data_IF_175135971092
#
_entry.id   IF_175135971092
#
_cell.length_a   1.000
_cell.length_b   1.000
_cell.length_c   1.000
_cell.angle_alpha   90.00
_cell.angle_beta   90.00
_cell.angle_gamma   90.00
#
_symmetry.space_group_name_H-M   'P 1'
#
loop_
_entity.id
_entity.type
_entity.pdbx_description
1 polymer ?
#
# COMPACT_ATOMS: atom_id res chain seq x y z
N UNK A 1 -21.17 27.20 33.34
CA UNK A 1 -22.51 26.85 32.44
C UNK A 1 -22.18 25.80 31.53
N UNK A 2 -22.54 24.39 31.52
CA UNK A 2 -22.14 23.58 30.98
C UNK A 2 -23.11 22.90 29.94
N UNK A 3 -22.85 23.21 28.58
CA UNK A 3 -24.43 22.57 27.59
C UNK A 3 -23.63 21.41 26.97
N UNK A 4 -24.48 20.40 27.21
CA UNK A 4 -24.80 18.65 26.68
C UNK A 4 -25.45 18.96 25.37
N UNK A 5 -24.71 18.76 24.37
CA UNK A 5 -25.31 18.59 23.09
C UNK A 5 -25.33 17.22 22.87
N UNK A 6 -26.67 16.47 23.11
CA UNK A 6 -26.98 15.06 22.66
C UNK A 6 -27.55 14.94 21.79
N UNK A 7 -26.96 14.17 20.55
CA UNK A 7 -27.45 14.12 19.36
C UNK A 7 -28.20 12.65 19.04
N UNK A 8 -29.51 12.65 19.07
CA UNK A 8 -30.37 11.28 18.24
C UNK A 8 -30.04 11.51 17.12
N UNK A 9 -29.31 9.71 16.96
CA UNK A 9 -29.43 9.23 15.45
C UNK A 9 -30.52 8.77 15.04
N UNK A 10 -31.76 9.08 14.40
CA UNK A 10 -32.54 8.47 13.95
C UNK A 10 -32.13 7.50 13.36
N UNK A 11 -32.85 6.20 13.24
CA UNK A 11 -32.57 5.40 12.01
C UNK A 11 -33.94 5.01 11.38
N UNK A 12 -33.96 5.40 10.17
CA UNK A 12 -34.83 5.03 8.98
C UNK A 12 -35.21 3.83 8.68
N UNK A 13 -35.83 3.17 8.73
CA UNK A 13 -36.52 1.85 8.54
C UNK A 13 -37.03 1.47 7.17
N UNK A 14 -36.72 1.41 5.90
CA UNK A 14 -37.47 1.56 4.72
C UNK A 14 -38.16 0.12 4.47
N UNK A 15 -39.24 -0.15 4.06
CA UNK A 15 -39.67 -1.67 4.05
C UNK A 15 -39.65 -1.78 2.30
N UNK A 16 -39.23 -2.98 1.92
CA UNK A 16 -38.62 -3.56 0.85
C UNK A 16 -40.31 -4.53 0.46
N UNK A 17 -40.81 -4.25 -0.60
CA UNK A 17 -41.86 -4.86 -1.31
C UNK A 17 -41.20 -5.81 -2.10
N UNK A 18 -42.12 -6.91 -1.94
CA UNK A 18 -42.12 -7.90 -3.39
C UNK A 18 -42.65 -8.04 -4.51
N UNK A 19 -41.93 -8.50 -5.62
CA UNK A 19 -42.88 -8.29 -6.45
C UNK A 19 -42.50 -9.80 -7.16
N UNK A 20 -43.96 -10.17 -7.01
CA UNK A 20 -44.02 -11.56 -7.49
C UNK A 20 -44.59 -11.57 -9.33
N UNK A 21 -44.02 -12.49 -9.86
CA UNK A 21 -44.32 -12.77 -10.95
C UNK A 21 -44.31 -14.51 -11.28
N UNK A 22 -45.21 -15.01 -11.19
CA UNK A 22 -45.99 -16.10 -11.53
C UNK A 22 -45.21 -16.14 -13.47
N UNK A 23 -45.13 -17.17 -13.55
CA UNK A 23 -45.29 -17.56 -15.07
C UNK A 23 -45.43 -19.39 -14.98
N UNK A 24 -46.76 -20.02 -15.14
CA UNK A 24 -46.96 -21.66 -15.52
C UNK A 24 -46.55 -22.04 -16.68
N UNK A 25 -45.55 -23.23 -16.47
CA UNK A 25 -45.07 -24.24 -18.11
C UNK A 25 -45.19 -25.58 -17.47
N UNK A 26 -45.89 -26.33 -17.75
CA UNK A 26 -45.92 -27.80 -17.67
C UNK A 26 -45.15 -28.47 -18.47
N UNK A 27 -44.97 -29.86 -17.61
CA UNK A 27 -44.54 -31.21 -18.17
C UNK A 27 -42.91 -31.87 -18.53
N UNK A 28 -42.84 -32.42 -17.97
CA UNK A 28 -42.93 -33.61 -17.66
C UNK A 28 -42.26 -34.58 -17.46
N UNK A 29 -42.47 -35.74 -16.67
CA UNK A 29 -41.50 -36.90 -15.76
C UNK A 29 -40.67 -37.79 -16.44
N UNK A 30 -40.00 -37.85 -16.04
CA UNK A 30 -38.74 -38.59 -16.39
C UNK A 30 -37.80 -39.05 -14.77
N UNK A 31 -38.63 -40.49 -14.99
CA UNK A 31 -37.54 -41.25 -13.66
C UNK A 31 -36.53 -41.47 -13.60
N UNK A 32 -35.69 -41.36 -12.97
CA UNK A 32 -34.41 -41.91 -12.99
C UNK A 32 -33.94 -42.11 -11.61
N UNK A 33 -33.76 -43.39 -11.12
CA UNK A 33 -33.50 -44.08 -9.89
C UNK A 33 -32.10 -44.20 -10.59
N UNK A 34 -31.31 -43.58 -9.29
CA UNK A 34 -29.94 -44.12 -8.96
C UNK A 34 -29.45 -43.70 -7.34
N UNK A 35 -29.21 -44.73 -6.80
CA UNK A 35 -28.67 -44.32 -5.48
C UNK A 35 -27.44 -44.16 -5.88
N UNK A 36 -26.78 -43.04 -5.46
CA UNK A 36 -25.40 -42.50 -4.98
C UNK A 36 -25.62 -42.06 -3.70
N UNK A 37 -24.61 -42.44 -2.58
CA UNK A 37 -24.69 -42.34 -1.45
C UNK A 37 -23.12 -41.39 -1.85
N UNK A 38 -23.64 -40.29 -1.91
CA UNK A 38 -22.81 -38.86 -1.62
C UNK A 38 -21.97 -39.07 -0.21
N UNK A 39 -20.78 -39.52 -0.42
CA UNK A 39 -19.66 -39.87 0.59
C UNK A 39 -19.78 -37.96 1.32
N UNK A 40 -19.94 -37.67 2.00
CA UNK A 40 -19.70 -35.64 2.49
C UNK A 40 -17.90 -36.06 2.73
N UNK A 41 -17.11 -35.48 1.47
CA UNK A 41 -15.84 -34.95 1.84
C UNK A 41 -16.19 -33.89 2.71
N UNK A 42 -15.29 -33.69 3.91
CA UNK A 42 -15.25 -33.02 4.45
C UNK A 42 -14.36 -32.63 4.57
N UNK A 43 -14.21 -31.43 3.57
CA UNK A 43 -12.96 -29.75 3.27
C UNK A 43 -12.91 -29.99 4.78
N UNK A 44 -11.54 -30.15 5.06
CA UNK A 44 -10.49 -29.82 6.39
C UNK A 44 -10.94 -28.30 5.79
N UNK A 45 -11.01 -27.55 6.92
CA UNK A 45 -11.06 -26.16 6.84
C UNK A 45 -9.69 -25.55 7.84
N UNK A 46 -8.78 -26.16 7.48
CA UNK A 46 -7.32 -25.44 8.36
C UNK A 46 -6.92 -25.12 6.88
N UNK A 47 -7.24 -24.25 6.00
CA UNK A 47 -7.27 -22.89 5.35
C UNK A 47 -6.14 -22.35 6.01
N UNK A 48 -4.53 -22.07 5.97
CA UNK A 48 -3.86 -21.40 6.65
C UNK A 48 -4.47 -20.17 7.35
N UNK A 49 -4.65 -19.76 8.38
CA UNK A 49 -5.26 -18.35 8.86
C UNK A 49 -3.60 -17.91 8.19
N UNK A 50 -3.97 -16.87 7.43
CA UNK A 50 -2.60 -15.84 7.21
C UNK A 50 -2.34 -15.45 8.20
N UNK A 51 -1.51 -15.33 9.23
CA UNK A 51 -1.31 -14.51 10.70
C UNK A 51 -0.90 -13.07 9.64
N UNK A 52 -1.86 -12.32 10.06
CA UNK A 52 -2.10 -10.51 9.83
C UNK A 52 -1.25 -10.30 10.62
N UNK A 53 0.10 -9.86 10.15
CA UNK A 53 1.36 -9.14 10.43
C UNK A 53 0.46 -7.95 11.57
N UNK A 54 0.91 -7.87 13.05
CA UNK A 54 0.42 -7.57 13.96
C UNK A 54 1.35 -6.20 14.11
N UNK A 55 1.36 -4.98 13.47
CA UNK A 55 2.25 -3.83 13.88
C UNK A 55 2.04 -3.59 15.12
N UNK A 56 2.94 -2.58 15.68
CA UNK A 56 2.92 -1.76 17.14
C UNK A 56 2.30 -0.66 16.60
N UNK A 57 1.90 0.29 18.16
CA UNK A 57 1.11 1.19 18.25
C UNK A 57 2.14 2.27 17.45
N UNK A 58 1.61 3.19 16.42
CA UNK A 58 2.15 4.19 15.98
C UNK A 58 3.11 5.24 17.33
N UNK A 59 4.10 5.61 17.29
CA UNK A 59 4.52 6.50 18.07
C UNK A 59 4.44 8.15 18.23
N UNK A 60 4.44 8.85 18.84
CA UNK A 60 4.05 10.20 19.18
C UNK A 60 4.97 10.72 18.23
N UNK A 61 6.06 10.75 17.78
CA UNK A 61 6.96 11.75 16.76
C UNK A 61 8.06 10.80 16.84
N UNK A 62 8.61 10.68 15.07
CA UNK A 62 9.98 10.38 14.78
C UNK A 62 11.10 9.53 15.84
N UNK A 63 11.41 8.57 15.74
CA UNK A 63 12.14 8.17 16.69
C UNK A 63 13.76 8.46 16.10
N UNK A 64 13.77 9.34 14.76
CA UNK A 64 15.24 9.98 14.29
C UNK A 64 16.09 8.20 13.78
N UNK A 65 15.58 6.96 14.48
CA UNK A 65 16.45 5.39 14.51
C UNK A 65 15.74 5.21 13.19
N UNK A 66 14.33 5.12 12.49
CA UNK A 66 13.40 4.31 11.74
C UNK A 66 14.16 4.72 10.28
N UNK A 67 14.59 3.78 9.53
CA UNK A 67 14.77 4.00 7.85
C UNK A 67 12.88 3.20 6.95
N UNK A 68 13.41 3.45 5.77
CA UNK A 68 12.39 2.80 4.80
C UNK A 68 13.02 1.77 3.75
N UNK A 69 12.32 0.78 3.59
CA UNK A 69 12.71 -0.03 2.69
C UNK A 69 11.81 -0.22 1.32
N UNK A 70 11.58 0.30 -0.05
CA UNK A 70 10.21 0.23 -1.00
C UNK A 70 10.71 -1.17 -1.71
N UNK A 71 9.80 -1.85 -2.37
CA UNK A 71 9.82 -3.07 -2.34
C UNK A 71 9.47 -3.25 -3.97
N UNK A 72 9.94 -2.93 -5.19
CA UNK A 72 9.53 -2.49 -6.50
C UNK A 72 8.70 -4.01 -6.79
N UNK A 73 9.20 -4.57 -6.01
CA UNK A 73 8.26 -6.52 -6.28
C UNK A 73 7.13 -6.39 -5.92
N UNK A 74 6.82 -5.79 -4.64
CA UNK A 74 5.48 -6.15 -3.75
C UNK A 74 4.99 -4.41 -4.08
N UNK A 75 4.95 -3.84 -4.73
CA UNK A 75 4.73 -2.70 -4.11
C UNK A 75 4.34 -1.95 -3.05
N UNK A 76 5.60 -2.01 -2.13
CA UNK A 76 5.34 -1.69 -0.37
C UNK A 76 6.35 -1.02 -0.50
N UNK A 77 5.93 0.20 1.19
CA UNK A 77 6.56 0.75 1.60
C UNK A 77 6.29 0.05 2.64
N UNK A 78 8.05 -0.15 3.64
CA UNK A 78 8.30 -0.38 4.93
C UNK A 78 8.95 0.32 5.74
N UNK A 79 8.27 0.81 7.19
CA UNK A 79 9.27 1.33 7.87
C UNK A 79 9.71 0.43 9.14
N UNK A 80 10.95 0.79 9.25
CA UNK A 80 11.64 -0.11 10.10
C UNK A 80 12.17 0.58 11.16
N UNK A 81 11.91 0.01 12.46
CA UNK A 81 12.78 1.06 13.49
C UNK A 81 13.99 -0.09 14.07
N UNK A 82 14.37 0.38 15.14
CA UNK A 82 15.68 -0.54 15.76
C UNK A 82 15.09 -0.05 17.42
N UNK A 83 14.60 -1.45 18.08
CA UNK A 83 14.52 -1.45 19.42
C UNK A 83 15.87 -0.94 20.27
N UNK A 84 15.54 -1.41 21.89
CA UNK A 84 17.01 -0.86 22.78
C UNK A 84 17.74 -2.07 22.86
N UNK A 85 17.01 -3.37 22.16
CA UNK A 85 18.49 -4.46 21.93
C UNK A 85 18.86 -4.70 20.54
N UNK A 86 19.20 -3.72 19.51
CA UNK A 86 19.52 -4.04 18.25
C UNK A 86 18.70 -4.68 16.68
N UNK A 87 17.16 -5.00 17.59
CA UNK A 87 16.97 -5.91 16.55
C UNK A 87 15.78 -5.01 15.66
N UNK A 88 16.01 -5.24 14.44
CA UNK A 88 15.00 -4.65 13.02
C UNK A 88 13.92 -5.07 13.22
N UNK A 89 12.56 -4.29 13.77
CA UNK A 89 11.38 -4.45 13.93
C UNK A 89 10.56 -3.85 12.33
N UNK A 90 9.53 -4.36 11.83
CA UNK A 90 8.72 -3.39 10.96
C UNK A 90 7.53 -2.68 12.05
N UNK A 91 7.50 -1.46 11.79
CA UNK A 91 6.91 -0.32 12.71
C UNK A 91 5.65 0.33 11.64
N UNK A 92 5.79 -0.10 10.48
CA UNK A 92 4.31 0.56 9.57
C UNK A 92 5.14 -0.14 8.39
N UNK A 93 3.56 -0.31 7.47
CA UNK A 93 3.91 -0.39 5.70
C UNK A 93 2.79 0.14 5.29
N UNK A 94 2.98 0.53 4.26
CA UNK A 94 1.86 1.14 3.27
C UNK A 94 2.14 0.47 1.53
N UNK A 95 0.85 0.11 1.17
CA UNK A 95 1.01 0.03 -0.41
C UNK A 95 1.35 1.67 -1.52
N UNK A 96 2.13 0.94 -2.52
CA UNK A 96 2.76 2.01 -2.81
C UNK A 96 2.62 2.20 -4.14
N UNK A 97 2.42 3.74 -5.26
CA UNK A 97 2.78 3.60 -6.68
C UNK A 97 4.52 3.68 -6.93
N UNK A 98 4.84 3.31 -8.06
CA UNK A 98 6.33 3.52 -8.65
C UNK A 98 6.00 3.77 -9.80
N UNK A 99 7.31 4.23 -11.11
CA UNK A 99 7.54 4.42 -11.67
C UNK A 99 6.71 2.97 -12.73
N UNK A 100 6.12 3.78 -14.01
CA UNK A 100 5.26 2.73 -15.09
C UNK A 100 5.99 2.22 -15.58
N UNK A 101 7.65 1.90 -15.65
CA UNK A 101 8.25 1.05 -16.06
C UNK A 101 9.14 0.72 -15.55
N UNK A 102 9.67 -0.67 -15.78
CA UNK A 102 10.43 -1.64 -14.56
C UNK A 102 11.69 -1.32 -14.43
N UNK A 103 12.78 -1.70 -13.62
CA UNK A 103 14.21 -2.20 -13.99
C UNK A 103 14.68 -0.81 -13.25
N UNK A 104 15.91 -0.37 -13.03
CA UNK A 104 16.23 0.84 -12.28
C UNK A 104 16.35 2.34 -13.26
N UNK A 105 15.98 3.11 -12.42
CA UNK A 105 16.08 4.48 -13.38
C UNK A 105 17.56 4.69 -14.26
N UNK A 106 17.71 4.93 -15.51
CA UNK A 106 18.47 5.43 -16.21
C UNK A 106 18.63 6.50 -16.65
N UNK A 107 17.47 7.88 -16.92
CA UNK A 107 17.67 8.87 -17.45
C UNK A 107 16.56 9.35 -17.41
N UNK A 108 16.51 11.11 -17.25
CA UNK A 108 14.98 12.14 -17.47
C UNK A 108 14.29 10.92 -17.70
N UNK A 109 12.94 11.00 -17.96
CA UNK A 109 12.03 10.52 -18.19
C UNK A 109 11.43 9.29 -18.58
N UNK A 110 12.78 8.40 -18.46
CA UNK A 110 12.22 7.15 -18.66
C UNK A 110 11.09 6.33 -17.83
N UNK A 111 10.63 7.11 -17.05
CA UNK A 111 8.86 6.84 -16.32
C UNK A 111 9.57 5.45 -15.20
N UNK A 112 11.05 5.24 -14.64
CA UNK A 112 11.63 4.31 -13.91
C UNK A 112 11.66 5.05 -12.35
N UNK A 113 11.41 4.40 -11.32
CA UNK A 113 12.09 4.69 -10.04
C UNK A 113 13.60 4.13 -9.57
N UNK A 114 14.30 4.92 -9.29
CA UNK A 114 15.94 4.64 -9.24
C UNK A 114 15.39 3.49 -8.08
N UNK A 115 17.05 2.14 -8.15
CA UNK A 115 17.12 1.62 -6.81
C UNK A 115 18.48 2.34 -6.79
N UNK A 116 18.36 1.59 -5.19
CA UNK A 116 19.44 2.40 -4.18
C UNK A 116 20.64 1.83 -4.64
N UNK A 117 22.16 1.65 -4.56
CA UNK A 117 23.37 0.86 -4.46
C UNK A 117 23.18 0.01 -3.43
N UNK A 118 23.44 -1.37 -3.61
CA UNK A 118 23.74 -2.25 -2.52
C UNK A 118 24.91 -1.60 -1.51
N UNK A 119 24.10 -1.43 -0.12
CA UNK A 119 24.91 -0.86 1.08
C UNK A 119 24.88 0.75 1.09
N UNK A 120 24.18 1.77 0.07
CA UNK A 120 24.06 3.36 0.11
C UNK A 120 22.55 2.98 0.16
N UNK A 121 22.17 3.39 0.68
CA UNK A 121 20.50 3.81 1.02
C UNK A 121 20.79 5.25 0.41
N UNK A 122 19.61 5.83 -0.16
CA UNK A 122 19.21 7.12 -0.05
C UNK A 122 18.97 7.50 1.19
N UNK A 123 18.42 9.10 0.98
CA UNK A 123 18.80 9.86 2.20
C UNK A 123 17.07 10.64 2.00
N UNK A 124 16.18 10.87 3.06
CA UNK A 124 15.62 12.25 2.74
C UNK A 124 16.21 13.24 3.05
N UNK A 125 15.95 14.54 2.14
CA UNK A 125 16.83 15.61 2.02
C UNK A 125 16.24 16.66 2.26
N UNK A 126 14.76 16.66 2.01
CA UNK A 126 13.72 17.92 2.39
C UNK A 126 12.37 17.33 2.85
N UNK A 127 11.73 17.80 3.65
CA UNK A 127 9.92 17.67 3.95
C UNK A 127 9.28 18.42 3.61
N UNK A 128 8.94 18.76 2.33
CA UNK A 128 7.68 20.19 2.01
C UNK A 128 6.64 20.24 1.85
N UNK A 129 5.99 20.70 2.16
CA UNK A 129 4.38 21.20 2.14
C UNK A 129 4.30 20.82 0.06
N UNK A 130 3.34 20.10 -0.15
CA UNK A 130 2.96 20.14 -1.10
C UNK A 130 1.80 20.15 -1.63
N UNK A 131 0.78 20.29 -0.63
CA UNK A 131 -0.65 20.75 -0.46
C UNK A 131 -1.03 21.32 -1.94
N UNK A 132 -0.47 22.25 -2.45
CA UNK A 132 -0.76 23.57 -3.25
C UNK A 132 -0.14 22.53 -4.76
N UNK A 133 0.80 21.57 -4.42
CA UNK A 133 1.45 21.32 -6.23
C UNK A 133 0.91 20.52 -6.52
N UNK A 134 1.17 21.15 -8.31
CA UNK A 134 0.51 20.62 -9.32
C UNK A 134 0.96 20.21 -10.45
N UNK A 135 0.30 19.09 -10.98
CA UNK A 135 1.23 18.53 -12.23
C UNK A 135 0.39 18.58 -13.52
N UNK A 136 1.06 18.30 -14.30
CA UNK A 136 0.45 17.69 -15.90
C UNK A 136 0.73 17.04 -16.25
N UNK A 137 -0.03 15.70 -16.15
CA UNK A 137 0.82 13.96 -16.79
C UNK A 137 0.49 13.93 -18.15
N UNK A 138 0.45 15.02 -18.83
CA UNK A 138 -0.35 14.76 -20.59
C UNK A 138 -1.29 14.15 -21.07
N UNK A 139 -2.52 13.12 -19.81
CA UNK A 139 -3.27 12.47 -20.05
C UNK A 139 -4.35 13.12 -19.87
N UNK A 140 -5.07 14.57 -20.41
CA UNK A 140 -6.30 15.27 -20.92
C UNK A 140 -6.83 15.58 -19.72
N UNK A 141 -6.04 15.34 -18.53
CA UNK A 141 -6.99 16.51 -17.00
C UNK A 141 -6.81 17.82 -17.06
N UNK A 142 -5.21 17.92 -17.83
CA UNK A 142 -4.71 19.17 -17.99
C UNK A 142 -3.70 19.34 -16.35
N UNK A 143 -3.30 20.92 -16.01
CA UNK A 143 -2.33 20.81 -14.44
C UNK A 143 -3.29 20.65 -13.49
N UNK A 144 -3.32 19.61 -12.27
CA UNK A 144 -4.54 18.65 -11.27
C UNK A 144 -3.40 18.91 -10.17
N UNK A 145 -3.64 18.99 -8.83
CA UNK A 145 -3.09 18.50 -7.80
C UNK A 145 -2.58 17.23 -7.76
N UNK A 146 -1.47 16.66 -6.68
CA UNK A 146 -1.03 15.24 -7.43
C UNK A 146 0.02 14.58 -6.55
N UNK A 147 0.18 15.34 -5.60
CA UNK A 147 1.09 15.52 -4.52
C UNK A 147 0.65 14.76 -3.16
N UNK A 148 -0.40 15.37 -2.79
CA UNK A 148 -0.85 15.11 -1.49
C UNK A 148 -0.58 16.45 -0.76
N UNK A 149 -0.14 15.98 0.67
CA UNK A 149 -0.23 16.86 1.70
C UNK A 149 2.02 17.21 1.95
N UNK A 150 2.53 16.10 1.32
CA UNK A 150 3.75 16.36 2.01
C UNK A 150 4.61 15.52 0.31
N UNK A 151 5.84 15.90 0.52
CA UNK A 151 6.79 15.42 -0.55
C UNK A 151 8.15 15.36 0.43
N UNK A 152 8.41 14.04 0.58
CA UNK A 152 9.95 13.83 1.00
C UNK A 152 11.03 12.81 -0.36
N UNK A 153 11.67 14.96 0.23
CA UNK A 153 12.82 14.79 -1.40
C UNK A 153 13.38 13.84 -1.02
N UNK A 154 14.28 13.12 -2.08
CA UNK A 154 15.12 11.66 -1.91
C UNK A 154 16.30 12.71 -2.81
N UNK A 155 17.85 12.17 -1.83
CA UNK A 155 18.89 12.42 -2.55
C UNK A 155 19.21 10.85 -3.04
N UNK A 156 18.95 10.79 -5.18
CA UNK A 156 19.35 9.87 -5.84
C UNK A 156 20.08 10.38 -6.58
N UNK A 157 21.35 9.72 -6.29
CA UNK A 157 22.67 10.40 -7.27
C UNK A 157 22.31 10.09 -8.66
N UNK A 158 22.59 11.12 -9.62
CA UNK A 158 22.27 11.03 -11.03
C UNK A 158 21.00 11.62 -11.36
N UNK A 159 19.59 11.36 -10.52
CA UNK A 159 18.71 11.54 -10.70
C UNK A 159 18.21 12.40 -10.32
N UNK A 160 17.62 14.20 -10.47
CA UNK A 160 16.92 14.87 -9.71
C UNK A 160 14.94 14.77 -9.58
N UNK A 161 14.38 15.52 -8.49
CA UNK A 161 12.95 15.41 -8.55
C UNK A 161 12.50 14.35 -8.57
N UNK A 162 13.20 13.01 -8.09
CA UNK A 162 12.69 11.91 -6.68
C UNK A 162 12.02 12.04 -5.30
N UNK A 163 11.03 11.45 -5.34
CA UNK A 163 10.56 11.44 -3.68
C UNK A 163 9.57 10.45 -3.32
N UNK A 164 8.92 11.08 -2.26
CA UNK A 164 7.84 10.14 -1.56
C UNK A 164 6.93 11.17 -1.54
N UNK A 165 5.27 10.84 -1.74
CA UNK A 165 4.32 11.68 -1.71
C UNK A 165 2.98 10.79 -1.54
N UNK A 166 1.93 11.90 -1.83
CA UNK A 166 0.55 11.58 -1.52
C UNK A 166 0.17 11.70 -3.12
N UNK A 167 -1.34 10.90 -3.28
CA UNK A 167 -1.31 10.65 -5.02
C UNK A 167 -2.89 11.32 -4.90
N UNK A 168 -3.25 12.91 -4.75
CA UNK A 168 -4.49 13.10 -4.44
C UNK A 168 -4.67 13.26 -5.68
N UNK A 169 -5.81 13.05 -6.47
CA UNK A 169 -6.30 12.75 -7.47
C UNK A 169 -6.30 11.48 -9.09
N UNK A 170 -5.37 10.48 -8.35
CA UNK A 170 -4.44 9.54 -8.63
C UNK A 170 -4.30 8.46 -7.74
N UNK A 171 -5.47 8.45 -7.13
CA UNK A 171 -5.39 7.21 -5.57
C UNK A 171 -5.80 5.75 -6.13
N UNK A 172 -6.13 5.88 -7.21
CA UNK A 172 -6.62 4.15 -8.15
C UNK A 172 -5.21 4.30 -8.41
N UNK A 173 -4.26 4.53 -9.05
CA UNK A 173 -2.86 4.19 -8.86
C UNK A 173 -2.07 3.61 -7.95
N UNK A 174 -2.74 3.58 -6.74
CA UNK A 174 -1.63 2.95 -5.79
C UNK A 174 -2.89 1.59 -4.93
N UNK A 175 -1.95 0.51 -4.83
CA UNK A 175 -0.67 -0.22 -5.00
C UNK A 175 -0.83 0.04 -6.80
N UNK A 176 0.82 0.11 -7.29
CA UNK A 176 0.56 0.15 -8.91
C UNK A 176 2.27 0.37 -9.49
N UNK A 177 1.96 0.75 -10.69
CA UNK A 177 2.98 1.49 -11.65
C UNK A 177 2.57 2.64 -12.59
N UNK A 178 2.39 3.85 -12.30
CA UNK A 178 1.70 5.07 -12.73
C UNK A 178 2.37 6.11 -12.51
N UNK A 179 3.67 6.16 -12.25
CA UNK A 179 4.35 7.55 -11.73
C UNK A 179 5.57 7.83 -12.81
N UNK A 180 6.09 8.78 -12.79
CA UNK A 180 7.44 9.17 -13.77
C UNK A 180 8.64 8.64 -13.02
N UNK A 181 8.13 8.03 -11.92
CA UNK A 181 9.55 8.09 -11.01
C UNK A 181 9.19 8.02 -9.40
N UNK A 182 8.57 9.23 -9.03
CA UNK A 182 8.85 9.16 -7.18
C UNK A 182 7.62 8.23 -6.80
N UNK A 183 7.68 7.60 -5.68
CA UNK A 183 6.99 6.97 -4.99
C UNK A 183 5.43 7.69 -4.63
N UNK A 184 4.15 7.25 -4.64
CA UNK A 184 3.38 7.67 -4.07
C UNK A 184 2.35 6.75 -3.28
N UNK A 185 2.07 7.56 -2.30
CA UNK A 185 1.24 6.53 -1.39
C UNK A 185 -0.50 7.38 -1.11
N UNK A 186 -0.96 6.55 -0.54
CA UNK A 186 -2.35 7.18 -0.59
C UNK A 186 -2.17 8.81 0.49
N UNK A 187 -2.98 9.76 0.50
CA UNK A 187 -2.89 11.03 1.09
C UNK A 187 -2.84 10.97 2.72
N UNK A 188 -3.51 9.83 2.94
CA UNK A 188 -3.64 9.75 4.60
C UNK A 188 -2.60 8.74 5.05
N UNK A 189 -1.55 7.79 4.17
CA UNK A 189 -0.30 7.03 4.35
C UNK A 189 0.80 8.11 4.23
N UNK A 190 0.94 8.95 3.69
CA UNK A 190 1.46 10.01 3.84
C UNK A 190 2.10 10.84 4.93
N UNK A 191 0.86 11.57 5.06
CA UNK A 191 0.50 12.36 6.36
C UNK A 191 0.66 11.36 7.71
N UNK A 192 0.47 10.22 7.87
CA UNK A 192 0.68 9.38 8.65
C UNK A 192 2.38 9.00 8.77
N UNK A 193 3.15 8.79 7.62
CA UNK A 193 4.21 8.16 7.57
C UNK A 193 5.35 10.28 7.93
N UNK A 194 4.91 10.65 7.72
CA UNK A 194 5.40 11.82 8.21
C UNK A 194 5.65 12.34 9.67
N UNK A 195 4.23 12.16 10.00
CA UNK A 195 4.06 12.52 11.41
C UNK A 195 4.67 11.83 12.42
N UNK A 196 4.77 10.44 12.07
CA UNK A 196 5.28 9.23 13.14
C UNK A 196 6.41 8.75 13.01
N UNK A 197 6.76 8.93 11.33
CA UNK A 197 8.42 8.47 11.12
C UNK A 197 8.79 8.95 10.25
N UNK A 198 8.65 10.33 9.39
CA UNK A 198 9.86 10.69 8.54
C UNK A 198 10.56 11.97 9.47
N UNK A 199 12.08 12.16 8.91
CA UNK A 199 12.70 13.20 9.41
C UNK A 199 13.77 13.34 7.91
N UNK A 200 14.67 14.25 8.22
CA UNK A 200 15.60 14.16 7.29
C UNK A 200 16.92 14.08 7.69
N UNK A 201 17.36 12.69 6.60
CA UNK A 201 18.17 12.37 6.82
C UNK A 201 17.76 10.95 6.77
N UNK A 202 16.75 10.68 7.35
CA UNK A 202 16.37 9.31 7.15
C UNK A 202 16.84 8.25 6.25
N UNK A 203 17.23 7.09 6.55
CA UNK A 203 17.83 6.08 5.58
C UNK A 203 16.71 5.72 4.32
N UNK A 204 16.11 5.57 3.16
CA UNK A 204 15.70 4.70 2.10
C UNK A 204 16.46 4.09 1.35
N UNK A 205 15.68 2.86 1.03
CA UNK A 205 16.28 1.67 0.77
C UNK A 205 15.47 1.67 -0.96
N UNK A 206 15.75 1.47 -1.91
CA UNK A 206 14.85 0.94 -2.67
C UNK A 206 15.26 -0.32 -3.18
N UNK A 207 14.43 -1.15 -3.36
CA UNK A 207 14.73 -2.58 -4.15
C UNK A 207 14.18 -2.79 -5.49
N UNK A 208 15.20 -3.44 -6.15
CA UNK A 208 14.85 -3.81 -7.31
C UNK A 208 13.43 -4.54 -7.74
N UNK A 209 13.15 -4.84 -8.39
CA UNK A 209 12.10 -6.41 -8.80
C UNK A 209 12.71 -7.46 -8.60
N UNK A 210 13.94 -7.73 -8.39
CA UNK A 210 14.72 -9.72 -8.72
C UNK A 210 16.03 -8.73 -7.44
N UNK A 211 15.29 -8.25 -6.52
CA UNK A 211 16.39 -8.44 -4.95
C UNK A 211 15.36 -9.25 -4.14
N UNK A 212 16.21 -9.96 -3.99
CA UNK A 212 15.55 -10.55 -2.30
C UNK A 212 14.98 -9.89 -1.20
N UNK A 213 14.63 -10.66 -0.13
CA UNK A 213 14.45 -10.10 1.11
C UNK A 213 15.38 -9.41 1.51
N UNK A 214 15.65 -8.57 2.61
CA UNK A 214 16.51 -8.12 3.64
C UNK A 214 16.92 -9.19 4.37
N UNK A 215 18.42 -8.77 5.20
CA UNK A 215 18.50 -10.11 6.10
C UNK A 215 17.37 -10.18 7.29
N UNK A 216 16.78 -9.45 7.57
CA UNK A 216 15.96 -9.13 8.47
C UNK A 216 14.56 -9.33 8.50
N UNK A 217 14.15 -9.28 6.90
CA UNK A 217 12.83 -9.77 6.65
C UNK A 217 12.98 -11.05 6.50
N UNK A 218 11.36 -11.64 7.25
CA UNK A 218 10.94 -12.43 7.25
C UNK A 218 11.10 -13.69 5.72
N UNK A 219 11.97 -14.81 5.45
CA UNK A 219 12.33 -15.38 4.77
C UNK A 219 10.62 -16.34 4.64
N UNK A 220 10.44 -16.19 3.44
CA UNK A 220 8.90 -16.65 2.86
C UNK A 220 9.35 -18.56 3.11
N UNK A 221 8.80 -19.07 4.17
CA UNK A 221 8.81 -20.60 3.97
C UNK A 221 8.76 -21.15 2.83
N UNK A 222 9.63 -21.85 1.81
CA UNK A 222 9.91 -22.62 0.97
C UNK A 222 8.42 -23.79 1.54
N UNK A 223 7.47 -23.84 0.85
CA UNK A 223 7.32 -25.17 0.73
C UNK A 223 7.47 -26.03 0.38
N UNK A 224 7.83 -26.65 1.21
CA UNK A 224 8.69 -28.06 1.28
C UNK A 224 7.11 -28.86 0.28
N UNK A 225 7.84 -29.11 -0.91
CA UNK A 225 7.45 -30.38 -1.39
C UNK A 225 7.82 -31.52 -0.78
N UNK A 226 6.43 -32.10 -0.23
CA UNK A 226 6.68 -33.62 0.05
C UNK A 226 6.14 -34.50 -0.74
#
# INVERSE_FOLDING_TARGET
MRYTIITLFAMLLLPFTGISSDLSGTSQAGNYNDNDTAEAVLVDSDVAQETAIQLPPLPAKPSGKAFIVISKKDLMLRVYDRNKGGDTLLVAQYPCCMGKNKGNKQKRGDMRTPESPKGKPFKITMIQDASTWRHDFKDGRGNIKAYGHWFLRLETPGHSGIGIHGSTNNEKSVPGRASEGCIRLLDQDIITLKKHFAYVGMPVIILGETDGPLPWEPRARKASNQ
#
